data_IF_117112200058
#
_entry.id   IF_117112200058
#
_cell.length_a   1.000
_cell.length_b   1.000
_cell.length_c   1.000
_cell.angle_alpha   90.00
_cell.angle_beta   90.00
_cell.angle_gamma   90.00
#
_symmetry.space_group_name_H-M   'P 1'
#
loop_
_entity.id
_entity.type
_entity.pdbx_description
1 polymer ?
#
# COMPACT_ATOMS: atom_id res chain seq x y z
N UNK A 1 -10.75 37.35 -75.27
CA UNK A 1 -10.23 38.28 -74.11
C UNK A 1 -11.66 38.24 -73.40
N UNK A 2 -11.42 37.99 -72.01
CA UNK A 2 -11.93 38.12 -70.73
C UNK A 2 -12.85 36.77 -70.24
N UNK A 3 -12.42 36.21 -69.91
CA UNK A 3 -12.48 34.63 -69.32
C UNK A 3 -13.02 35.19 -68.17
N UNK A 4 -14.37 34.81 -67.64
CA UNK A 4 -14.76 35.65 -66.87
C UNK A 4 -14.43 34.66 -65.45
N UNK A 5 -15.16 35.09 -64.32
CA UNK A 5 -14.60 34.34 -63.35
C UNK A 5 -15.07 33.68 -62.48
N UNK A 6 -14.68 32.40 -61.98
CA UNK A 6 -14.76 31.62 -61.15
C UNK A 6 -16.30 31.29 -60.18
N UNK A 7 -17.28 30.47 -60.55
CA UNK A 7 -18.45 29.74 -60.17
C UNK A 7 -17.88 28.15 -60.18
N UNK A 8 -17.16 27.79 -59.32
CA UNK A 8 -17.39 26.11 -59.14
C UNK A 8 -16.35 25.46 -58.04
N UNK A 9 -16.81 25.74 -57.10
CA UNK A 9 -17.31 24.54 -55.69
C UNK A 9 -16.18 23.61 -55.49
N UNK A 10 -16.34 23.38 -54.17
CA UNK A 10 -15.48 22.38 -53.86
C UNK A 10 -14.32 21.46 -54.34
N UNK A 11 -13.35 21.49 -53.36
CA UNK A 11 -12.57 20.56 -52.39
C UNK A 11 -11.56 21.22 -52.05
N UNK A 12 -11.07 20.56 -50.66
CA UNK A 12 -9.87 20.21 -49.97
C UNK A 12 -9.51 21.69 -49.60
N UNK A 13 -10.21 22.18 -48.24
CA UNK A 13 -9.27 22.19 -47.05
C UNK A 13 -9.91 21.69 -45.75
N UNK A 14 -9.48 20.19 -46.14
CA UNK A 14 -9.03 19.05 -44.71
C UNK A 14 -7.28 19.54 -45.01
N UNK A 15 -6.85 20.52 -43.63
CA UNK A 15 -6.09 20.31 -42.65
C UNK A 15 -6.52 21.47 -41.85
N UNK A 16 -7.16 20.84 -40.92
CA UNK A 16 -7.53 22.04 -39.50
C UNK A 16 -7.78 21.00 -38.65
N UNK A 17 -7.69 19.94 -38.65
CA UNK A 17 -8.13 18.48 -37.90
C UNK A 17 -7.07 18.16 -37.20
N UNK A 18 -6.17 18.52 -36.64
CA UNK A 18 -4.98 17.52 -36.50
C UNK A 18 -4.40 18.54 -34.92
N UNK A 19 -4.98 19.18 -34.13
CA UNK A 19 -4.51 19.33 -32.33
C UNK A 19 -5.55 18.71 -31.80
N UNK A 20 -6.39 17.92 -31.72
CA UNK A 20 -7.44 17.32 -30.98
C UNK A 20 -6.79 15.43 -31.20
N UNK A 21 -6.16 15.32 -30.44
CA UNK A 21 -5.23 13.87 -30.50
C UNK A 21 -4.43 13.85 -29.22
N UNK A 22 -4.64 14.38 -28.13
CA UNK A 22 -4.51 13.38 -27.26
C UNK A 22 -5.18 12.38 -26.18
N UNK A 23 -5.36 11.61 -27.19
CA UNK A 23 -6.20 10.88 -27.03
C UNK A 23 -6.66 10.06 -25.64
N UNK A 24 -7.15 10.57 -24.54
CA UNK A 24 -7.40 9.93 -23.20
C UNK A 24 -7.15 8.38 -23.27
N UNK A 25 -5.98 7.69 -23.34
CA UNK A 25 -5.51 6.66 -23.04
C UNK A 25 -4.64 5.96 -21.73
N UNK A 26 -5.92 7.17 -20.89
CA UNK A 26 -5.06 6.76 -19.13
C UNK A 26 -6.15 5.50 -18.74
N UNK A 27 -6.03 4.41 -18.60
CA UNK A 27 -6.47 3.63 -17.82
C UNK A 27 -6.48 3.94 -16.12
N UNK A 28 -6.85 5.02 -15.85
CA UNK A 28 -6.37 5.54 -14.05
C UNK A 28 -7.84 6.15 -13.97
N UNK A 29 -8.74 5.39 -13.82
CA UNK A 29 -10.10 4.92 -13.35
C UNK A 29 -9.88 3.92 -12.17
N UNK A 30 -8.70 3.34 -11.86
CA UNK A 30 -8.71 2.61 -9.99
C UNK A 30 -9.19 3.81 -9.10
N UNK A 31 -10.29 3.73 -8.58
CA UNK A 31 -9.66 4.24 -7.08
C UNK A 31 -8.57 4.08 -6.83
N UNK A 32 -8.59 5.53 -6.52
CA UNK A 32 -7.06 5.99 -5.76
C UNK A 32 -7.53 5.97 -4.28
N UNK A 33 -7.03 4.74 -3.93
CA UNK A 33 -7.16 4.33 -2.66
C UNK A 33 -5.94 5.33 -1.72
N UNK A 34 -6.41 6.40 -1.08
CA UNK A 34 -5.67 6.88 -0.27
C UNK A 34 -5.11 6.14 0.62
N UNK A 35 -3.53 6.20 0.65
CA UNK A 35 -3.01 5.44 1.81
C UNK A 35 -3.36 5.58 3.58
N UNK A 36 -3.68 5.01 3.94
CA UNK A 36 -4.50 4.62 5.08
C UNK A 36 -3.63 3.63 6.13
N UNK A 37 -3.73 4.06 7.42
CA UNK A 37 -3.17 2.75 8.42
C UNK A 37 -4.00 2.42 9.90
N UNK A 38 -4.21 1.23 9.61
CA UNK A 38 -5.10 1.02 10.90
C UNK A 38 -3.95 0.22 12.07
N UNK A 39 -4.05 1.45 13.23
CA UNK A 39 -3.43 0.67 14.37
C UNK A 39 -3.90 -0.08 15.13
N UNK A 40 -3.58 -1.10 16.24
CA UNK A 40 -4.27 -1.91 17.13
C UNK A 40 -3.82 -0.75 18.57
N UNK A 41 -5.14 -0.38 19.70
CA UNK A 41 -4.42 0.27 20.47
C UNK A 41 -3.73 -0.24 21.46
N UNK A 42 -2.41 0.20 21.80
CA UNK A 42 -1.65 -0.09 22.83
C UNK A 42 -0.86 1.09 23.41
N UNK A 43 -0.40 0.69 24.83
CA UNK A 43 0.25 2.23 25.71
C UNK A 43 0.70 3.04 24.73
N UNK A 44 1.55 3.05 23.87
CA UNK A 44 2.23 3.69 22.85
C UNK A 44 1.59 4.20 21.88
N UNK A 45 0.23 4.02 21.19
CA UNK A 45 -0.23 4.19 19.66
C UNK A 45 -0.29 5.75 19.86
N UNK A 46 -0.44 6.75 20.84
CA UNK A 46 -0.34 7.70 20.94
C UNK A 46 0.94 8.49 19.90
N UNK A 47 1.93 7.91 20.60
CA UNK A 47 3.50 8.14 19.99
C UNK A 47 3.60 7.60 18.62
N UNK A 48 3.42 6.38 18.17
CA UNK A 48 3.58 6.54 16.59
C UNK A 48 2.37 7.46 16.32
N UNK A 49 0.80 7.25 16.13
CA UNK A 49 0.34 8.85 15.97
C UNK A 49 0.48 9.75 15.79
N UNK A 50 1.91 10.76 16.12
CA UNK A 50 2.45 11.54 15.86
C UNK A 50 3.17 11.58 14.85
N UNK A 51 3.96 10.37 14.68
CA UNK A 51 4.39 10.31 14.03
C UNK A 51 4.13 10.08 12.36
N UNK A 52 3.32 9.02 12.76
CA UNK A 52 1.96 9.20 10.90
C UNK A 52 1.75 10.29 10.42
N UNK A 53 1.41 11.16 11.80
CA UNK A 53 0.63 12.58 11.38
C UNK A 53 1.60 13.33 10.50
N UNK A 54 3.11 13.32 10.73
CA UNK A 54 4.12 13.55 9.98
C UNK A 54 4.24 13.10 8.03
N UNK A 55 4.05 12.20 8.56
CA UNK A 55 3.37 11.18 7.31
C UNK A 55 2.56 11.57 6.26
N UNK A 56 1.48 12.14 6.55
CA UNK A 56 0.39 12.84 5.87
C UNK A 56 -0.80 11.59 5.74
N UNK A 57 -0.70 10.79 6.61
CA UNK A 57 -1.67 9.66 6.23
C UNK A 57 -2.56 9.63 7.47
N UNK A 58 -3.64 8.98 6.41
CA UNK A 58 -4.78 8.89 7.64
C UNK A 58 -4.61 7.51 8.22
N UNK A 59 -4.74 7.93 9.88
CA UNK A 59 -4.49 6.92 10.45
C UNK A 59 -6.45 6.77 11.17
N UNK A 60 -6.47 5.44 11.69
CA UNK A 60 -7.18 4.75 12.31
C UNK A 60 -7.08 3.98 13.74
N UNK A 61 -7.09 4.06 15.11
CA UNK A 61 -6.85 3.63 15.81
C UNK A 61 -8.50 2.13 16.01
N UNK A 62 -8.18 1.09 16.21
CA UNK A 62 -8.80 -0.11 16.46
C UNK A 62 -9.18 0.00 18.24
N UNK A 63 -10.81 0.25 18.50
CA UNK A 63 -11.09 0.01 19.63
C UNK A 63 -10.56 -1.32 20.61
N UNK A 64 -10.70 -0.51 22.08
CA UNK A 64 -10.36 -1.65 22.68
C UNK A 64 -10.79 -2.53 23.00
N UNK A 65 -12.14 -2.85 22.92
CA UNK A 65 -13.36 -3.44 23.94
C UNK A 65 -13.08 -5.29 23.42
N UNK A 66 -11.91 -5.66 23.15
CA UNK A 66 -11.87 -7.22 22.56
C UNK A 66 -10.90 -7.74 23.17
N UNK A 67 -9.63 -7.41 24.27
CA UNK A 67 -9.31 -8.40 25.14
C UNK A 67 -8.42 -7.50 26.00
N UNK A 68 -7.31 -8.10 27.09
CA UNK A 68 -6.56 -7.86 28.02
C UNK A 68 -5.49 -8.17 27.05
N UNK A 69 -4.79 -6.27 26.80
CA UNK A 69 -3.33 -6.28 26.30
C UNK A 69 -2.23 -6.94 26.84
N UNK A 70 -1.53 -7.92 26.48
CA UNK A 70 -0.19 -8.63 26.10
C UNK A 70 0.73 -8.47 25.66
N UNK A 71 1.94 -7.79 25.61
CA UNK A 71 2.80 -7.50 24.87
C UNK A 71 2.97 -8.53 23.83
N UNK A 72 2.98 -9.64 23.95
CA UNK A 72 2.85 -11.01 22.73
C UNK A 72 1.55 -11.22 21.91
N UNK A 73 0.86 -10.26 22.33
CA UNK A 73 -0.62 -10.45 21.81
C UNK A 73 -1.01 -9.73 20.63
N UNK A 74 -0.32 -8.78 20.04
CA UNK A 74 -0.03 -8.15 18.67
C UNK A 74 1.08 -7.97 17.71
N UNK A 75 1.70 -9.15 16.84
CA UNK A 75 2.96 -9.36 16.64
C UNK A 75 3.06 -9.32 14.99
N UNK A 76 1.65 -8.97 14.19
CA UNK A 76 1.71 -9.00 12.87
C UNK A 76 1.26 -7.45 12.08
N UNK A 77 2.48 -7.17 11.20
CA UNK A 77 1.65 -6.51 10.25
C UNK A 77 1.09 -6.87 8.89
N UNK A 78 0.01 -6.09 8.82
CA UNK A 78 -0.91 -6.75 7.31
C UNK A 78 -0.95 -5.46 6.34
N UNK A 79 -0.04 -5.99 5.32
CA UNK A 79 0.24 -4.94 3.93
C UNK A 79 -0.70 -4.87 3.07
N UNK A 80 -1.42 -3.78 2.90
CA UNK A 80 -2.23 -3.67 1.43
C UNK A 80 -1.63 -3.83 0.72
N UNK A 81 -1.89 -4.72 -1.04
CA UNK A 81 -1.29 -4.90 -1.93
C UNK A 81 -0.66 -3.67 -2.87
N UNK A 82 -1.96 -2.42 -2.24
CA UNK A 82 -1.30 -1.10 -2.69
C UNK A 82 -0.91 -0.41 -2.47
N UNK A 83 -0.42 -0.72 -1.15
CA UNK A 83 0.44 0.00 0.03
C UNK A 83 1.45 0.73 -0.50
N UNK A 84 2.26 2.02 -0.46
CA UNK A 84 3.01 2.47 -0.93
C UNK A 84 4.52 2.03 -0.28
N UNK A 85 5.28 1.57 -0.94
CA UNK A 85 6.66 0.94 -0.85
C UNK A 85 7.65 1.85 0.47
N UNK A 86 7.36 3.73 0.13
CA UNK A 86 8.20 4.00 0.38
C UNK A 86 7.72 4.63 1.69
N UNK A 87 6.38 5.02 1.65
CA UNK A 87 5.49 5.10 3.12
C UNK A 87 5.96 3.57 4.24
N UNK A 88 5.90 2.60 3.86
CA UNK A 88 5.99 1.39 4.23
C UNK A 88 7.22 1.25 4.81
N UNK A 89 8.66 1.32 3.87
CA UNK A 89 10.00 1.41 4.81
C UNK A 89 10.26 2.64 5.44
N UNK A 90 9.55 3.75 5.33
CA UNK A 90 9.76 4.92 6.50
C UNK A 90 8.68 4.45 7.71
N UNK A 91 8.19 3.92 7.66
CA UNK A 91 6.78 3.20 8.95
C UNK A 91 7.82 2.08 9.76
N UNK A 92 8.77 0.98 8.80
CA UNK A 92 9.32 0.83 9.38
C UNK A 92 10.72 0.46 10.12
N UNK A 93 11.07 2.08 10.10
CA UNK A 93 11.75 2.77 10.37
C UNK A 93 11.58 3.30 12.36
N UNK A 94 10.69 3.13 12.46
CA UNK A 94 10.12 3.45 13.75
C UNK A 94 8.57 3.02 14.19
N UNK A 95 8.56 2.08 13.73
CA UNK A 95 7.11 0.65 14.70
C UNK A 95 7.72 0.29 15.28
N UNK A 96 9.00 -0.33 14.98
CA UNK A 96 9.44 -1.87 15.84
C UNK A 96 9.83 -1.30 17.13
N UNK A 97 10.22 -0.16 17.16
CA UNK A 97 10.48 1.15 18.26
C UNK A 97 9.51 1.09 19.63
N UNK A 98 8.14 0.39 18.62
CA UNK A 98 6.81 0.76 19.95
C UNK A 98 5.67 -0.30 19.81
N UNK A 99 6.45 -1.44 18.85
CA UNK A 99 5.79 -2.47 18.85
C UNK A 99 7.12 -3.54 18.80
N UNK A 100 7.31 -3.30 20.18
CA UNK A 100 8.72 -4.25 20.02
C UNK A 100 8.50 -5.77 19.88
N UNK A 101 7.13 -6.28 19.87
CA UNK A 101 7.16 -7.65 19.36
C UNK A 101 6.18 -8.16 18.27
N UNK A 102 6.71 -7.20 17.09
CA UNK A 102 6.21 -7.26 15.79
C UNK A 102 7.43 -8.30 14.83
N UNK A 103 6.71 -9.70 14.93
CA UNK A 103 7.81 -10.06 14.35
C UNK A 103 7.09 -11.05 12.87
N UNK A 104 5.73 -10.58 12.78
CA UNK A 104 5.14 -11.20 11.34
C UNK A 104 4.93 -10.51 10.11
N UNK A 105 4.82 -10.50 9.37
CA UNK A 105 4.50 -9.70 8.32
C UNK A 105 3.24 -10.49 7.15
N UNK A 106 2.73 -10.37 6.69
CA UNK A 106 1.76 -10.96 5.63
C UNK A 106 1.30 -9.80 4.67
N UNK A 107 1.04 -10.10 3.28
CA UNK A 107 0.43 -9.79 2.47
C UNK A 107 -1.35 -9.91 2.68
N UNK A 108 -2.14 -8.66 2.45
CA UNK A 108 -3.55 -8.55 2.21
C UNK A 108 -3.90 -10.07 1.14
N UNK A 109 -5.52 -10.44 1.09
CA UNK A 109 -5.79 -11.27 -0.18
C UNK A 109 -4.88 -12.64 -0.11
N UNK A 110 -3.47 -12.30 -0.43
CA UNK A 110 -2.48 -13.55 -0.37
C UNK A 110 -2.96 -14.74 0.73
N UNK A 111 -2.69 -13.93 1.95
CA UNK A 111 -3.11 -14.83 2.76
C UNK A 111 -4.47 -14.81 3.64
N UNK A 112 -5.65 -13.97 2.85
CA UNK A 112 -6.81 -14.33 3.41
C UNK A 112 -7.17 -12.83 4.06
N UNK A 113 -6.28 -11.83 4.49
CA UNK A 113 -6.95 -11.11 5.36
C UNK A 113 -6.84 -10.28 4.01
N UNK A 114 -8.77 -9.91 4.81
CA UNK A 114 -9.61 -8.52 4.09
C UNK A 114 -9.59 -7.61 4.75
N UNK A 115 -8.10 -6.77 3.90
CA UNK A 115 -8.61 -5.34 4.39
C UNK A 115 -9.47 -4.59 3.40
N UNK A 116 -10.15 -3.54 3.97
CA UNK A 116 -11.71 -2.63 3.07
C UNK A 116 -11.14 -1.97 2.18
N UNK A 117 -9.44 -1.31 2.40
CA UNK A 117 -8.76 -0.50 1.74
C UNK A 117 -7.14 -1.42 1.29
N UNK A 118 -7.05 -2.07 -0.38
CA UNK A 118 -5.79 -2.44 -0.74
C UNK A 118 -4.61 -1.62 -0.18
N UNK A 119 -5.27 -0.22 0.00
CA UNK A 119 -3.88 0.82 0.24
C UNK A 119 -3.71 0.85 1.61
N UNK A 120 -4.51 0.09 2.20
CA UNK A 120 -4.01 0.10 3.74
C UNK A 120 -2.70 -0.49 4.43
N UNK A 121 -2.18 0.13 5.18
CA UNK A 121 -1.16 -0.87 6.51
C UNK A 121 -1.91 -1.03 7.71
N UNK A 122 -2.34 -2.42 8.00
CA UNK A 122 -2.39 -2.88 9.39
C UNK A 122 -0.91 -3.00 10.78
N UNK A 123 -1.56 -2.26 11.58
CA UNK A 123 -0.39 -2.80 12.72
C UNK A 123 -0.63 -3.39 13.83
N UNK A 124 -0.05 -4.12 14.25
CA UNK A 124 0.01 -5.19 15.70
C UNK A 124 -1.70 -5.78 15.28
N UNK A 125 -1.39 -6.78 14.11
CA UNK A 125 -2.92 -7.41 14.09
C UNK A 125 -2.66 -8.58 15.38
N UNK A 126 -3.67 -9.39 15.55
CA UNK A 126 -3.38 -10.62 16.35
C UNK A 126 -2.16 -11.24 15.91
N UNK A 127 -1.57 -12.08 16.54
CA UNK A 127 -0.46 -13.07 16.87
C UNK A 127 -1.13 -14.45 16.69
N UNK A 128 -2.23 -14.77 16.96
CA UNK A 128 -2.91 -16.16 17.07
C UNK A 128 -3.26 -15.94 15.51
N UNK A 129 -3.64 -14.71 14.87
CA UNK A 129 -3.59 -14.82 13.56
C UNK A 129 -2.24 -15.56 12.11
N UNK A 130 -1.20 -15.04 12.47
CA UNK A 130 0.12 -15.33 12.38
C UNK A 130 0.36 -16.74 12.17
N UNK A 131 0.07 -17.71 13.69
CA UNK A 131 0.04 -18.80 13.60
C UNK A 131 -1.17 -19.59 13.00
N UNK A 132 -2.46 -19.34 12.52
CA UNK A 132 -3.70 -19.34 12.06
C UNK A 132 -3.06 -19.64 10.46
N UNK A 133 -2.48 -18.84 9.92
CA UNK A 133 -2.04 -18.43 8.59
C UNK A 133 -0.68 -19.03 8.48
N UNK A 134 0.05 -19.82 9.34
CA UNK A 134 1.38 -19.99 9.24
C UNK A 134 2.40 -19.71 8.88
N UNK A 135 2.52 -18.10 9.48
CA UNK A 135 3.22 -17.15 8.82
C UNK A 135 4.88 -17.69 9.36
N UNK A 136 5.60 -17.12 8.59
CA UNK A 136 7.16 -17.22 9.49
C UNK A 136 7.49 -15.87 10.02
N UNK A 137 7.73 -15.92 11.17
CA UNK A 137 8.16 -15.27 11.81
C UNK A 137 9.32 -14.22 11.26
N UNK A 138 9.89 -13.02 11.61
CA UNK A 138 10.65 -12.69 10.32
C UNK A 138 11.90 -11.95 11.21
N UNK A 139 13.45 -12.29 10.96
CA UNK A 139 14.27 -11.91 11.81
C UNK A 139 14.77 -10.57 11.52
N UNK A 140 15.32 -9.88 11.89
CA UNK A 140 15.80 -8.43 12.30
C UNK A 140 16.41 -8.33 10.65
N UNK A 141 17.25 -9.01 10.32
CA UNK A 141 17.67 -8.71 8.72
C UNK A 141 16.38 -8.87 7.55
N UNK A 142 15.12 -9.48 8.10
CA UNK A 142 14.33 -9.62 7.07
C UNK A 142 13.39 -8.22 7.07
N UNK A 143 13.92 -7.97 8.00
CA UNK A 143 12.92 -6.62 8.34
C UNK A 143 13.97 -5.34 7.37
N UNK A 144 15.02 -5.40 7.75
CA UNK A 144 16.03 -4.04 6.90
C UNK A 144 15.79 -4.52 5.57
N UNK A 145 16.26 -6.04 5.32
CA UNK A 145 15.90 -5.91 3.31
C UNK A 145 14.39 -5.50 3.11
N UNK A 146 13.23 -5.72 3.91
CA UNK A 146 11.61 -4.60 3.66
C UNK A 146 11.93 -3.25 3.70
N UNK A 147 12.53 -2.99 4.42
CA UNK A 147 12.91 -1.43 4.21
C UNK A 147 13.75 -0.96 3.21
N UNK A 148 14.42 -2.12 2.66
CA UNK A 148 15.51 -1.17 1.45
C UNK A 148 14.83 -1.80 0.40
N UNK A 149 13.49 -1.81 0.04
CA UNK A 149 13.21 -1.93 -0.92
C UNK A 149 12.80 -0.41 -1.73
N UNK A 150 13.30 -0.64 -3.09
CA UNK A 150 13.18 0.50 -3.75
C UNK A 150 11.85 0.19 -4.91
N UNK A 151 10.85 -0.72 -4.82
CA UNK A 151 9.92 -0.99 -5.28
C UNK A 151 8.57 -1.28 -5.15
N UNK A 152 7.46 -1.00 -5.48
CA UNK A 152 6.42 -1.58 -5.80
C UNK A 152 6.54 -3.17 -5.57
N UNK A 153 6.84 -3.64 -6.69
CA UNK A 153 7.61 -5.02 -6.81
C UNK A 153 7.83 -5.80 -6.22
N UNK A 154 9.04 -5.55 -5.66
CA UNK A 154 10.18 -5.96 -4.50
C UNK A 154 9.90 -5.74 -3.53
N UNK A 155 9.00 -5.11 -2.87
CA UNK A 155 8.11 -4.93 -1.54
C UNK A 155 7.37 -6.34 -2.03
N UNK A 156 6.46 -6.42 -2.80
CA UNK A 156 5.47 -7.52 -2.52
C UNK A 156 6.17 -9.08 -2.59
N UNK A 157 7.38 -9.22 -3.94
CA UNK A 157 7.88 -10.24 -3.82
C UNK A 157 9.26 -10.55 -2.75
N UNK A 158 9.50 -9.24 -2.06
CA UNK A 158 10.41 -10.04 -0.57
C UNK A 158 9.84 -10.31 0.72
N UNK A 159 8.13 -9.89 0.37
CA UNK A 159 7.35 -10.60 1.60
C UNK A 159 6.94 -11.71 1.57
N UNK A 160 6.92 -11.95 0.10
CA UNK A 160 6.91 -13.27 0.02
C UNK A 160 7.81 -14.66 -0.24
N UNK A 161 8.95 -14.04 -0.59
CA UNK A 161 9.75 -14.89 -0.23
C UNK A 161 10.18 -15.53 0.85
N UNK A 162 10.14 -14.75 2.04
CA UNK A 162 10.38 -14.48 3.44
C UNK A 162 9.23 -15.60 3.85
N UNK A 163 7.90 -15.27 3.72
CA UNK A 163 6.81 -16.37 4.13
C UNK A 163 6.83 -17.79 3.48
N UNK A 164 7.53 -17.76 2.34
CA UNK A 164 7.15 -19.29 1.53
C UNK A 164 8.76 -19.56 2.62
N UNK A 165 9.48 -19.41 3.06
CA UNK A 165 10.55 -20.22 3.11
C UNK A 165 10.16 -20.70 4.28
N UNK A 166 9.54 -21.02 5.14
CA UNK A 166 8.88 -21.90 6.46
C UNK A 166 7.74 -22.93 5.93
N UNK A 167 7.61 -22.56 4.76
CA UNK A 167 6.82 -24.10 4.20
C UNK A 167 6.60 -24.96 3.55
N UNK A 168 8.09 -25.39 3.60
CA UNK A 168 9.10 -27.06 3.30
C UNK A 168 10.19 -26.82 4.54
#
# INVERSE_FOLDING_TARGET
MKNLKSFLLLSIIVILSSCSTFQSWLPFGENEYQPSIKLTNHDRVTQILVLLADLELKSEVAPLDSMPFTQNSYALLIVGEQFPHQKLSEILGFVRNYYTDLHYVALANENDFKLKNPAQLFIGAKTDLAINHKLTAWSTNDFEKLKAVKSQPEMLQTIKQINSKSAK
#
